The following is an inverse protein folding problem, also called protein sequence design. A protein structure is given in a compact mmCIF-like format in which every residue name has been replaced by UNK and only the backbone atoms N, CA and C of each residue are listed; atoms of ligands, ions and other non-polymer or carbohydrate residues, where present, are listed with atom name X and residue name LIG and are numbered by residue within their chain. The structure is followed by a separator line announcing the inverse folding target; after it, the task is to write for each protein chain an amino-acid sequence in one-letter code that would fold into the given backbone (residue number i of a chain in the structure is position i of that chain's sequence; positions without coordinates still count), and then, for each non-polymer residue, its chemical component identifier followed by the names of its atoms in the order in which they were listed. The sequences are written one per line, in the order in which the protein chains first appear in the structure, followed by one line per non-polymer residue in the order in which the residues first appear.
data_IF_825666875562
#
_entry.id   IF_825666875562
#
_cell.length_a   1.000
_cell.length_b   1.000
_cell.length_c   1.000
_cell.angle_alpha   90.00
_cell.angle_beta   90.00
_cell.angle_gamma   90.00
#
_symmetry.space_group_name_H-M   'P 1'
#
loop_
_entity.id
_entity.type
_entity.pdbx_description
1 polymer ?
#
# COMPACT_ATOMS: atom_id res chain seq x y z
N UNK A 1 69.16 14.42 2.72
CA UNK A 1 68.37 13.41 3.25
C UNK A 1 66.95 13.71 3.94
N UNK A 2 67.20 14.62 5.11
CA UNK A 2 65.78 14.88 5.34
C UNK A 2 64.54 15.37 4.18
N UNK A 3 64.77 16.30 3.42
CA UNK A 3 64.25 16.70 2.48
C UNK A 3 63.52 15.47 1.69
N UNK A 4 63.85 14.89 1.23
CA UNK A 4 63.70 13.57 0.80
C UNK A 4 62.43 12.44 1.16
N UNK A 5 62.97 12.25 2.65
CA UNK A 5 61.77 11.22 3.78
C UNK A 5 60.58 12.61 3.91
N UNK A 6 61.28 14.02 3.43
CA UNK A 6 59.64 14.67 4.14
C UNK A 6 59.01 14.87 2.58
N UNK A 7 58.85 14.92 1.85
CA UNK A 7 58.17 14.82 0.33
C UNK A 7 57.58 13.23 -0.47
N UNK A 8 58.76 12.20 0.02
CA UNK A 8 58.27 10.82 0.32
C UNK A 8 56.78 11.04 1.25
N UNK A 9 56.05 10.84 2.35
CA UNK A 9 55.75 10.92 3.16
C UNK A 9 54.61 12.15 2.82
N UNK A 10 54.75 13.39 2.09
CA UNK A 10 53.41 14.02 1.36
C UNK A 10 53.14 13.80 0.70
N UNK A 11 54.37 12.49 -0.53
CA UNK A 11 53.39 11.92 -1.91
C UNK A 11 52.07 11.00 -1.47
N UNK A 12 53.03 10.17 -0.14
CA UNK A 12 52.33 9.04 0.16
C UNK A 12 50.72 9.71 1.10
N UNK A 13 50.83 10.59 1.78
CA UNK A 13 50.04 11.21 2.62
C UNK A 13 48.31 11.25 1.06
N UNK A 14 49.13 12.40 0.10
CA UNK A 14 48.37 13.03 -1.10
C UNK A 14 47.64 11.63 -1.72
N UNK A 15 47.74 10.57 -1.77
CA UNK A 15 47.81 9.46 -2.46
C UNK A 15 46.72 8.66 -1.61
N UNK A 16 47.46 8.38 -0.71
CA UNK A 16 46.25 7.80 0.51
C UNK A 16 44.35 8.88 0.45
N UNK A 17 45.17 10.28 0.57
CA UNK A 17 43.64 11.08 0.47
C UNK A 17 43.03 11.05 -0.48
N UNK A 18 43.19 10.82 -1.38
CA UNK A 18 42.98 10.77 -2.94
C UNK A 18 41.89 9.30 -2.77
N UNK A 19 42.66 8.13 -3.04
CA UNK A 19 41.80 6.81 -2.39
C UNK A 19 40.86 6.89 -1.69
N UNK A 20 40.89 7.59 -0.24
CA UNK A 20 39.58 7.59 0.80
C UNK A 20 38.64 8.33 -0.14
N UNK A 21 38.79 9.30 -0.46
CA UNK A 21 38.18 10.44 -1.06
C UNK A 21 37.53 9.66 -2.14
N UNK A 22 38.25 9.12 -3.09
CA UNK A 22 37.59 8.43 -4.02
C UNK A 22 36.16 7.01 -3.57
N UNK A 23 36.69 6.66 -2.20
CA UNK A 23 35.46 5.05 -1.94
C UNK A 23 34.69 6.25 -1.23
N UNK A 24 35.22 7.15 -0.51
CA UNK A 24 33.74 7.79 -0.02
C UNK A 24 32.63 8.80 -0.91
N UNK A 25 33.59 9.28 -2.18
CA UNK A 25 32.52 9.69 -3.27
C UNK A 25 31.82 8.55 -3.61
N UNK A 26 32.22 7.51 -3.86
CA UNK A 26 31.37 6.69 -4.55
C UNK A 26 30.57 5.77 -4.06
N UNK A 27 30.69 6.03 -2.39
CA UNK A 27 29.73 5.27 -0.87
C UNK A 27 28.55 6.18 -1.25
N UNK A 28 29.20 7.47 -1.17
CA UNK A 28 27.71 8.87 -0.83
C UNK A 28 27.10 8.95 -2.37
N UNK A 29 27.72 8.37 -3.35
CA UNK A 29 26.20 8.20 -4.68
C UNK A 29 25.84 7.34 -4.62
N UNK A 30 26.19 6.06 -4.08
CA UNK A 30 25.36 4.94 -4.53
C UNK A 30 24.29 5.24 -2.93
N UNK A 31 24.82 5.61 -1.85
CA UNK A 31 23.35 6.01 -1.07
C UNK A 31 22.53 6.96 -1.58
N UNK A 32 22.60 7.66 -2.07
CA UNK A 32 22.46 9.20 -2.81
C UNK A 32 21.05 8.37 -4.02
N UNK A 33 21.69 7.64 -4.32
CA UNK A 33 20.96 6.88 -5.85
C UNK A 33 19.83 6.02 -5.35
N UNK A 34 20.40 4.94 -4.25
CA UNK A 34 19.03 4.24 -3.52
C UNK A 34 18.04 5.11 -2.68
N UNK A 35 18.67 6.25 -2.38
CA UNK A 35 17.64 6.96 -1.05
C UNK A 35 16.55 7.66 -2.20
N UNK A 36 17.33 8.05 -3.45
CA UNK A 36 16.61 9.00 -4.71
C UNK A 36 15.45 7.43 -5.17
N UNK A 37 15.85 6.77 -5.46
CA UNK A 37 15.20 5.75 -5.66
C UNK A 37 13.85 5.08 -4.72
N UNK A 38 14.38 4.67 -3.97
CA UNK A 38 13.40 4.86 -2.43
C UNK A 38 12.13 5.72 -2.34
N UNK A 39 12.59 6.74 -2.52
CA UNK A 39 11.57 8.63 -2.44
C UNK A 39 10.58 8.14 -3.92
N UNK A 40 11.49 8.02 -4.66
CA UNK A 40 10.66 8.29 -5.95
C UNK A 40 9.25 7.06 -6.00
N UNK A 41 9.82 6.01 -6.16
CA UNK A 41 9.22 4.75 -5.92
C UNK A 41 8.19 4.62 -4.69
N UNK A 42 8.40 5.10 -3.84
CA UNK A 42 7.26 6.07 -2.26
C UNK A 42 6.39 7.21 -3.12
N UNK A 43 6.64 8.12 -3.45
CA UNK A 43 6.04 8.97 -4.34
C UNK A 43 4.65 8.68 -5.21
N UNK A 44 5.31 7.38 -5.91
CA UNK A 44 4.40 7.02 -6.96
C UNK A 44 3.64 5.77 -6.39
N UNK A 45 3.76 5.01 -5.39
CA UNK A 45 3.12 4.28 -4.21
C UNK A 45 2.18 4.91 -3.75
N UNK A 46 2.41 6.15 -3.17
CA UNK A 46 1.34 7.02 -2.54
C UNK A 46 0.31 7.51 -3.11
N UNK A 47 0.84 8.02 -4.69
CA UNK A 47 -0.28 8.79 -5.36
C UNK A 47 -1.36 7.44 -5.99
N UNK A 48 -0.35 6.06 -6.32
CA UNK A 48 -1.36 5.15 -6.54
C UNK A 48 -2.06 4.35 -5.50
N UNK A 49 -2.09 4.55 -4.11
CA UNK A 49 -2.31 3.82 -3.08
C UNK A 49 -3.67 4.69 -2.96
N UNK A 50 -3.61 6.23 -2.77
CA UNK A 50 -4.21 7.02 -2.58
C UNK A 50 -5.77 6.43 -3.56
N UNK A 51 -5.49 6.45 -4.95
CA UNK A 51 -6.56 6.14 -5.61
C UNK A 51 -7.00 4.98 -5.42
N UNK A 52 -6.86 3.92 -5.05
CA UNK A 52 -6.85 2.52 -4.39
C UNK A 52 -7.33 2.49 -3.15
N UNK A 53 -7.47 3.31 -2.53
CA UNK A 53 -7.95 3.49 -1.10
C UNK A 53 -9.17 4.22 -1.32
N UNK A 54 -9.31 5.60 -2.07
CA UNK A 54 -10.66 5.86 -2.69
C UNK A 54 -11.53 4.62 -3.63
N UNK A 55 -10.99 4.07 -4.11
CA UNK A 55 -12.03 2.91 -4.89
C UNK A 55 -12.31 2.12 -4.19
N UNK A 56 -11.39 1.45 -2.73
CA UNK A 56 -11.90 0.90 -1.54
C UNK A 56 -13.43 1.28 -1.13
N UNK A 57 -13.78 2.43 -1.01
CA UNK A 57 -14.96 3.04 -0.46
C UNK A 57 -16.24 2.08 -0.59
N UNK A 58 -16.14 1.65 -1.80
CA UNK A 58 -17.18 0.77 -1.87
C UNK A 58 -17.34 -0.55 -0.54
N UNK A 59 -16.60 -0.85 -0.17
CA UNK A 59 -15.95 -1.92 1.04
C UNK A 59 -15.93 -1.04 2.23
N UNK A 60 -16.67 -0.61 2.80
CA UNK A 60 -16.59 0.52 4.23
C UNK A 60 -16.50 -0.74 5.25
N UNK A 61 -15.83 0.04 6.49
CA UNK A 61 -15.88 -1.16 7.53
C UNK A 61 -16.91 -1.73 8.15
N UNK A 62 -18.21 -0.57 7.86
CA UNK A 62 -19.21 -1.42 8.49
C UNK A 62 -20.58 -1.00 6.95
N UNK A 63 -21.29 -1.52 6.45
CA UNK A 63 -22.84 -1.07 6.01
C UNK A 63 -23.91 -0.66 6.56
N UNK A 64 -24.31 0.20 5.88
CA UNK A 64 -26.02 0.32 6.93
C UNK A 64 -26.48 -0.94 6.67
N UNK A 65 -27.72 -1.32 7.30
CA UNK A 65 -29.04 -2.65 7.22
C UNK A 65 -29.23 -2.34 5.37
N UNK A 66 -29.40 -1.13 5.11
CA UNK A 66 -30.35 -0.77 4.12
C UNK A 66 -28.90 -0.35 2.92
N UNK A 67 -27.54 -0.29 3.38
CA UNK A 67 -26.53 -0.25 2.12
C UNK A 67 -25.98 -1.76 2.05
N UNK A 68 -26.43 -2.65 2.78
CA UNK A 68 -25.69 -3.84 1.89
C UNK A 68 -25.85 -4.30 0.66
N UNK A 69 -24.39 -4.59 -0.09
CA UNK A 69 -24.58 -4.42 -1.71
C UNK A 69 -25.61 -5.67 -2.15
N UNK A 70 -25.79 -5.60 -3.33
CA UNK A 70 -25.82 -6.64 -4.22
C UNK A 70 -25.07 -7.62 -4.77
N UNK A 71 -25.06 -8.79 -5.27
CA UNK A 71 -24.19 -9.08 -6.26
C UNK A 71 -23.90 -8.22 -7.92
N UNK A 72 -25.16 -7.71 -8.09
CA UNK A 72 -24.85 -6.34 -9.63
C UNK A 72 -23.65 -5.57 -8.93
N UNK A 73 -23.73 -4.99 -7.38
CA UNK A 73 -22.69 -4.36 -7.16
C UNK A 73 -21.46 -4.57 -6.90
N UNK A 74 -21.26 -5.58 -6.29
CA UNK A 74 -19.91 -6.17 -6.27
C UNK A 74 -19.62 -6.56 -7.55
N UNK A 75 -20.17 -6.84 -8.75
CA UNK A 75 -19.81 -7.28 -10.09
C UNK A 75 -18.83 -5.81 -10.61
N UNK A 76 -20.00 -4.54 -10.07
CA UNK A 76 -19.46 -3.31 -10.63
C UNK A 76 -18.17 -2.96 -9.75
N UNK A 77 -18.38 -3.38 -8.37
CA UNK A 77 -16.84 -2.76 -7.34
C UNK A 77 -15.71 -3.73 -8.48
N UNK A 78 -15.98 -5.19 -8.70
CA UNK A 78 -14.76 -5.50 -9.07
C UNK A 78 -14.24 -5.05 -10.73
N UNK A 79 -15.13 -4.24 -10.92
CA UNK A 79 -14.49 -3.84 -12.75
C UNK A 79 -13.59 -2.04 -12.05
N UNK A 80 -14.56 -1.60 -11.51
CA UNK A 80 -13.54 -0.29 -10.69
C UNK A 80 -12.57 -0.76 -10.03
N UNK A 81 -12.29 -1.98 -9.68
CA UNK A 81 -11.06 -2.62 -8.90
C UNK A 81 -9.81 -2.73 -10.31
N UNK A 82 -10.19 -3.67 -11.25
CA UNK A 82 -9.77 -4.31 -12.36
C UNK A 82 -9.49 -2.68 -13.42
N UNK A 83 -9.85 -1.61 -13.10
CA UNK A 83 -10.03 -0.69 -13.51
C UNK A 83 -8.72 0.23 -13.19
N UNK A 84 -8.88 0.34 -12.63
CA UNK A 84 -7.62 0.81 -11.37
C UNK A 84 -6.27 -0.14 -11.72
N UNK A 85 -6.39 -0.89 -11.51
CA UNK A 85 -5.02 -2.21 -11.69
C UNK A 85 -4.18 -1.48 -13.15
N UNK A 86 -5.24 -2.04 -13.90
CA UNK A 86 -4.97 -2.09 -15.85
C UNK A 86 -5.01 -1.00 -16.40
N UNK A 87 -5.56 0.30 -15.59
CA UNK A 87 -5.98 1.65 -16.02
C UNK A 87 -4.56 2.48 -16.65
N UNK A 88 -5.17 3.83 -17.19
CA UNK A 88 -4.14 4.31 -17.86
C UNK A 88 -2.84 4.30 -17.37
N UNK A 89 -3.50 4.62 -15.68
CA UNK A 89 -1.94 4.83 -14.23
C UNK A 89 -1.15 3.56 -14.16
N UNK A 90 -1.89 2.37 -14.45
CA UNK A 90 -1.43 0.95 -14.43
C UNK A 90 -1.29 1.15 -13.07
N UNK A 91 -1.99 1.46 -11.90
CA UNK A 91 -2.17 1.60 -10.25
C UNK A 91 -1.46 0.12 -10.09
N UNK A 92 -1.68 -1.16 -10.46
CA UNK A 92 -1.32 -2.80 -9.95
C UNK A 92 0.46 -2.77 -10.11
N UNK A 93 1.32 -1.21 -10.97
CA UNK A 93 2.33 -1.73 -10.91
C UNK A 93 3.28 -1.01 -9.66
N UNK A 94 2.62 -0.63 -8.93
CA UNK A 94 3.38 0.34 -7.60
C UNK A 94 3.46 -0.61 -6.54
N UNK A 95 2.03 -1.58 -6.73
CA UNK A 95 2.13 -2.70 -5.57
C UNK A 95 3.38 -3.14 -5.12
N UNK A 96 3.16 -3.09 -3.66
CA UNK A 96 4.11 -4.12 -3.03
C UNK A 96 4.12 -5.53 -2.73
N UNK A 97 5.10 -6.91 -2.60
CA UNK A 97 4.27 -8.01 -3.19
C UNK A 97 2.66 -8.80 -1.90
N UNK A 98 3.23 -7.49 -1.02
CA UNK A 98 2.09 -7.66 0.40
C UNK A 98 0.88 -7.09 -0.11
N UNK A 99 0.90 -5.82 -0.63
CA UNK A 99 -0.34 -5.32 -1.32
C UNK A 99 -0.85 -5.95 -1.97
N UNK A 100 0.05 -6.35 -3.06
CA UNK A 100 -0.33 -7.15 -4.64
C UNK A 100 -1.28 -8.24 -3.82
N UNK A 101 -0.78 -9.41 -2.80
CA UNK A 101 -1.56 -10.55 -2.05
C UNK A 101 -2.44 -9.94 -1.27
N UNK A 102 -2.92 -9.06 -0.83
CA UNK A 102 -3.99 -8.64 -0.47
C UNK A 102 -4.87 -8.52 -1.44
N UNK A 103 -4.82 -7.24 -2.18
CA UNK A 103 -5.05 -7.06 -3.27
C UNK A 103 -6.19 -8.15 -4.35
N UNK A 104 -5.18 -9.25 -4.70
CA UNK A 104 -5.99 -10.06 -5.41
C UNK A 104 -6.57 -11.27 -4.24
N UNK A 105 -6.68 -11.52 -3.04
CA UNK A 105 -7.43 -12.07 -2.11
C UNK A 105 -8.66 -11.43 -2.22
N UNK A 106 -8.75 -9.98 -2.04
CA UNK A 106 -10.17 -9.15 -2.11
C UNK A 106 -10.79 -9.82 -3.44
N UNK A 107 -9.61 -9.21 -4.46
CA UNK A 107 -10.55 -9.46 -6.01
C UNK A 107 -11.09 -10.94 -6.02
N UNK A 108 -10.35 -12.13 -6.17
CA UNK A 108 -10.78 -13.37 -6.20
C UNK A 108 -12.41 -13.48 -5.17
N UNK A 109 -12.23 -13.19 -3.88
CA UNK A 109 -13.40 -13.15 -3.13
C UNK A 109 -14.84 -12.58 -3.53
N UNK A 110 -14.25 -11.35 -4.04
CA UNK A 110 -15.59 -10.77 -5.04
C UNK A 110 -15.99 -11.48 -6.08
N UNK A 111 -15.18 -11.83 -6.76
CA UNK A 111 -15.28 -12.15 -7.93
C UNK A 111 -16.24 -13.80 -7.76
N UNK A 112 -16.02 -14.60 -6.84
CA UNK A 112 -16.82 -15.64 -5.84
C UNK A 112 -17.99 -15.47 -5.67
N UNK A 113 -17.87 -14.17 -4.82
CA UNK A 113 -19.47 -13.91 -3.97
C UNK A 113 -20.39 -13.56 -5.15
N UNK A 114 -19.43 -12.56 -5.87
CA UNK A 114 -20.37 -12.26 -7.20
C UNK A 114 -21.52 -13.14 -8.18
N UNK A 115 -20.64 -14.59 -8.05
CA UNK A 115 -21.18 -15.50 -9.03
C UNK A 115 -21.93 -16.83 -7.95
N UNK A 116 -21.67 -16.58 -6.79
CA UNK A 116 -22.54 -17.71 -6.07
C UNK A 116 -23.87 -17.86 -6.23
N UNK A 117 -24.70 -17.38 -7.09
CA UNK A 117 -26.45 -17.95 -7.38
C UNK A 117 -26.34 -17.11 -8.47
N UNK A 118 -25.80 -17.86 -9.88
CA UNK A 118 -26.50 -17.67 -11.01
C UNK A 118 -27.77 -18.14 -11.61
N UNK A 119 -28.53 -18.71 -10.65
CA UNK A 119 -30.00 -19.91 -10.71
C UNK A 119 -30.85 -19.11 -10.33
N UNK A 120 -30.60 -17.70 -10.07
CA UNK A 120 -31.90 -16.38 -9.58
C UNK A 120 -32.45 -16.17 -10.95
N UNK A 121 -33.74 -16.34 -11.28
CA UNK A 121 -34.67 -15.90 -12.66
C UNK A 121 -34.54 -14.69 -12.90
N UNK A 122 -34.19 -14.42 -13.96
CA UNK A 122 -33.90 -13.05 -15.08
C UNK A 122 -35.48 -12.31 -14.63
N UNK A 123 -34.75 -11.36 -13.80
CA UNK A 123 -36.31 -10.19 -13.03
C UNK A 123 -36.08 -10.53 -11.97
N UNK A 124 -36.05 -11.34 -10.84
CA UNK A 124 -35.86 -11.44 -9.71
C UNK A 124 -35.15 -10.14 -9.06
N UNK A 125 -35.61 -9.34 -7.94
CA UNK A 125 -34.58 -8.62 -7.23
C UNK A 125 -33.41 -9.55 -6.62
N UNK A 126 -32.33 -9.56 -6.68
CA UNK A 126 -31.03 -10.05 -6.12
C UNK A 126 -30.82 -9.77 -4.58
N UNK A 127 -30.81 -10.81 -4.04
CA UNK A 127 -30.98 -10.54 -2.49
C UNK A 127 -29.50 -9.97 -1.95
N UNK A 128 -29.52 -8.92 -0.93
CA UNK A 128 -28.20 -8.37 -0.73
C UNK A 128 -27.50 -9.77 -0.23
N UNK A 129 -26.13 -9.04 0.18
CA UNK A 129 -25.01 -9.89 1.24
C UNK A 129 -25.74 -10.50 1.95
N UNK A 130 -25.38 -11.86 2.34
CA UNK A 130 -25.15 -12.92 3.62
C UNK A 130 -24.53 -11.50 4.80
N UNK A 131 -24.42 -12.28 5.99
CA UNK A 131 -23.69 -11.65 6.97
C UNK A 131 -22.43 -11.87 6.68
N UNK A 132 -21.94 -13.06 6.58
CA UNK A 132 -20.58 -13.99 6.13
C UNK A 132 -20.20 -13.66 5.24
N UNK A 133 -20.60 -13.72 3.74
CA UNK A 133 -20.27 -12.81 2.81
C UNK A 133 -19.82 -11.18 3.22
N UNK A 134 -20.40 -10.37 3.39
CA UNK A 134 -20.38 -9.02 3.90
C UNK A 134 -18.91 -8.83 5.53
N UNK A 135 -18.99 -10.02 5.97
CA UNK A 135 -17.81 -9.75 6.79
C UNK A 135 -16.47 -10.26 6.37
N UNK A 136 -16.74 -11.63 5.40
CA UNK A 136 -15.22 -11.76 4.50
C UNK A 136 -14.88 -10.46 3.96
N UNK A 137 -15.85 -9.98 3.03
CA UNK A 137 -15.33 -8.88 1.99
C UNK A 137 -14.48 -7.66 2.91
N UNK A 138 -15.51 -7.42 3.92
CA UNK A 138 -14.99 -5.85 4.61
C UNK A 138 -13.65 -6.07 5.33
N UNK A 139 -13.67 -7.19 5.95
CA UNK A 139 -11.83 -7.97 6.29
C UNK A 139 -10.98 -7.63 5.32
N UNK A 140 -11.43 -8.51 4.34
CA UNK A 140 -10.46 -8.47 3.52
C UNK A 140 -10.19 -6.54 2.68
N UNK A 141 -10.96 -5.95 2.87
CA UNK A 141 -11.08 -4.67 2.50
C UNK A 141 -10.03 -3.37 3.38
N UNK A 142 -10.29 -4.01 4.55
CA UNK A 142 -9.71 -3.54 5.73
C UNK A 142 -8.18 -3.98 5.91
N UNK A 143 -8.16 -5.71 5.48
CA UNK A 143 -6.59 -5.44 5.30
C UNK A 143 -5.76 -5.35 4.21
N UNK A 144 -6.09 -5.07 3.00
CA UNK A 144 -5.90 -4.22 1.91
C UNK A 144 -5.34 -2.94 2.35
N UNK A 145 -6.12 -1.83 2.69
CA UNK A 145 -6.41 -0.34 3.63
C UNK A 145 -4.98 -0.56 4.69
N UNK A 146 -4.95 -1.83 5.48
CA UNK A 146 -3.60 -1.32 6.46
C UNK A 146 -2.44 -2.30 5.60
N UNK A 147 -2.35 -2.76 4.22
CA UNK A 147 -1.00 -3.11 3.99
C UNK A 147 -0.58 -1.98 3.24
N UNK A 148 -2.24 -0.74 2.51
CA UNK A 148 -1.40 0.19 1.45
C UNK A 148 -0.69 1.09 2.74
N UNK A 149 -1.27 1.48 4.29
CA UNK A 149 -0.75 2.56 4.69
C UNK A 149 0.58 2.07 5.50
N UNK A 150 0.66 0.49 5.59
CA UNK A 150 1.95 0.01 5.78
C UNK A 150 3.18 0.34 5.23
N UNK A 151 2.98 0.06 3.82
CA UNK A 151 3.96 0.43 2.71
C UNK A 151 4.43 1.62 2.54
N UNK A 152 3.30 2.74 3.09
CA UNK A 152 3.83 3.96 2.20
C UNK A 152 4.33 4.89 4.08
N UNK A 153 4.35 3.79 5.45
CA UNK A 153 4.83 4.00 6.49
C UNK A 153 3.84 5.19 7.21
N UNK A 154 2.63 5.32 6.65
CA UNK A 154 1.59 6.18 7.50
C UNK A 154 1.16 5.12 8.62
N UNK A 155 1.46 4.08 8.98
CA UNK A 155 0.65 2.88 10.01
C UNK A 155 1.97 3.23 10.59
N UNK A 156 3.21 3.38 10.59
CA UNK A 156 4.38 3.76 11.33
C UNK A 156 4.36 4.96 12.37
N UNK A 157 4.55 4.59 13.91
CA UNK A 157 4.88 5.62 14.27
C UNK A 157 6.09 6.97 13.76
N UNK A 158 5.62 8.09 13.99
CA UNK A 158 6.83 9.38 12.89
C UNK A 158 8.47 8.94 13.87
N UNK A 159 9.16 8.65 13.29
CA UNK A 159 10.59 8.55 13.51
C UNK A 159 10.99 9.29 14.52
N UNK A 160 10.71 10.57 13.59
CA UNK A 160 11.11 12.06 14.64
C UNK A 160 10.09 11.76 15.56
N UNK A 161 10.46 12.10 16.87
CA UNK A 161 9.66 12.46 17.89
C UNK A 161 8.71 13.50 18.00
N UNK A 162 7.91 13.99 17.19
CA UNK A 162 6.90 14.74 17.19
C UNK A 162 5.44 14.29 18.29
N UNK A 163 5.18 14.94 18.86
CA UNK A 163 3.49 14.39 19.54
C UNK A 163 3.26 13.28 18.72
N UNK A 164 2.91 11.86 19.92
CA UNK A 164 2.05 10.67 19.78
C UNK A 164 0.62 11.33 19.20
N UNK A 165 0.25 11.12 17.96
CA UNK A 165 -1.22 10.93 17.51
C UNK A 165 -2.07 9.68 18.89
N UNK A 166 -3.06 10.62 19.05
CA UNK A 166 -4.16 9.83 19.78
C UNK A 166 -4.59 8.57 19.67
N UNK A 167 -4.52 7.80 20.41
CA UNK A 167 -5.15 5.95 19.89
C UNK A 167 -6.49 6.44 19.21
N UNK A 168 -7.07 5.85 18.08
CA UNK A 168 -8.14 5.32 17.58
C UNK A 168 -9.20 4.91 18.95
N UNK A 169 -10.33 5.57 19.30
CA UNK A 169 -11.45 5.55 20.12
C UNK A 169 -11.94 3.85 19.82
N UNK A 170 -12.15 3.23 20.35
CA UNK A 170 -12.76 1.62 20.52
C UNK A 170 -13.96 2.41 19.75
N UNK A 171 -14.59 1.07 18.91
CA UNK A 171 -15.77 1.52 18.69
C UNK A 171 -17.05 1.08 20.05
N UNK A 172 -18.34 2.47 20.05
CA UNK A 172 -19.20 2.24 21.00
C UNK A 172 -19.42 1.01 21.36
N UNK A 173 -19.86 0.08 22.61
CA UNK A 173 -20.79 -0.97 22.65
C UNK A 173 -21.74 -1.06 21.76
N UNK A 174 -22.32 -2.20 20.95
CA UNK A 174 -23.68 -2.16 20.66
C UNK A 174 -24.27 -2.20 21.62
N UNK A 175 -25.68 -1.43 21.31
CA UNK A 175 -26.99 -1.31 22.02
C UNK A 175 -27.67 -2.71 21.77
N UNK A 176 -27.91 -3.74 22.28
CA UNK A 176 -28.46 -4.52 21.99
C UNK A 176 -30.46 -3.70 22.64
N UNK A 177 -30.71 -3.86 21.98
CA UNK A 177 -32.46 -3.29 22.52
C UNK A 177 -33.43 -4.37 21.95
#
# INVERSE_FOLDING_TARGET
MTALIGLAGVIVGALLSAITTYFTMRSTKRIELEHAYDRALRDKRLESYQRLFHVSKCLPRYWRAEETPTRQDLRRYRRDFHDWYFGEDAGGLFLSDAAKGAYLRLLNSLAEVALTNRDVPEGSQEPPLSAEESRVLRALASELRHQLAADIGTANPPRLQWTRPSQTISPPPSVTD
#
